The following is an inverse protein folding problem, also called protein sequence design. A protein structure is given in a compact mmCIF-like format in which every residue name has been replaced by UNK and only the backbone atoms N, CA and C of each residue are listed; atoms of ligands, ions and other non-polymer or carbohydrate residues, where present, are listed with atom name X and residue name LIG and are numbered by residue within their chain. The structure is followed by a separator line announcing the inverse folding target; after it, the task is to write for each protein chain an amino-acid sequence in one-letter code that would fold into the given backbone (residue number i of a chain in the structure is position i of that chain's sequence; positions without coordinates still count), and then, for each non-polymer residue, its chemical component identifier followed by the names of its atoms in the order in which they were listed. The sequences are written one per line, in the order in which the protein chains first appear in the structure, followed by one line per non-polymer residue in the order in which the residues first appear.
data_IF_258988581236
#
_entry.id   IF_258988581236
#
_cell.length_a   1.000
_cell.length_b   1.000
_cell.length_c   1.000
_cell.angle_alpha   90.00
_cell.angle_beta   90.00
_cell.angle_gamma   90.00
#
_symmetry.space_group_name_H-M   'P 1'
#
loop_
_entity.id
_entity.type
_entity.pdbx_description
1 polymer ?
#
# COMPACT_ATOMS: atom_id res chain seq x y z
N UNK A 1 20.94 22.46 -53.78
CA UNK A 1 21.22 21.97 -51.97
C UNK A 1 21.09 20.23 -52.30
N UNK A 2 21.97 19.40 -51.46
CA UNK A 2 22.27 18.23 -51.20
C UNK A 2 21.23 17.53 -49.74
N UNK A 3 20.30 16.89 -50.46
CA UNK A 3 19.71 16.22 -49.87
C UNK A 3 20.21 14.84 -49.16
N UNK A 4 20.51 15.13 -47.43
CA UNK A 4 21.06 14.13 -46.56
C UNK A 4 20.21 12.73 -46.49
N UNK A 5 20.55 11.90 -47.34
CA UNK A 5 19.53 10.96 -46.67
C UNK A 5 20.98 10.07 -46.16
N UNK A 6 20.21 9.93 -44.91
CA UNK A 6 21.01 9.21 -43.81
C UNK A 6 19.89 8.53 -42.82
N UNK A 7 19.03 7.67 -43.16
CA UNK A 7 18.07 7.18 -41.98
C UNK A 7 18.94 5.75 -41.56
N UNK A 8 19.33 5.99 -40.83
CA UNK A 8 19.92 4.78 -39.97
C UNK A 8 18.26 4.37 -39.23
N UNK A 9 17.94 3.47 -39.42
CA UNK A 9 16.62 2.82 -38.97
C UNK A 9 17.11 1.40 -38.27
N UNK A 10 17.38 2.45 -36.43
CA UNK A 10 17.36 1.55 -35.27
C UNK A 10 16.00 1.23 -35.22
N UNK A 11 15.63 -0.35 -35.48
CA UNK A 11 14.54 -0.98 -35.20
C UNK A 11 14.39 -1.90 -33.97
N UNK A 12 13.76 -1.45 -32.93
CA UNK A 12 13.72 -2.05 -31.63
C UNK A 12 12.14 -2.25 -31.36
N UNK A 13 11.54 -3.22 -30.99
CA UNK A 13 10.27 -3.35 -29.81
C UNK A 13 10.78 -3.86 -28.72
N UNK A 14 9.87 -3.38 -27.68
CA UNK A 14 9.38 -3.71 -26.72
C UNK A 14 8.27 -3.87 -26.07
N UNK A 15 7.71 -5.01 -25.60
CA UNK A 15 6.67 -5.27 -24.43
C UNK A 15 6.92 -5.14 -23.22
N UNK A 16 5.70 -4.22 -22.33
CA UNK A 16 5.80 -4.50 -21.07
C UNK A 16 4.46 -4.85 -21.07
N UNK A 17 4.04 -5.40 -20.06
CA UNK A 17 3.08 -6.18 -19.83
C UNK A 17 3.01 -5.76 -17.66
N UNK A 18 2.00 -5.01 -17.46
CA UNK A 18 1.83 -4.88 -16.34
C UNK A 18 0.15 -5.20 -15.81
N UNK A 19 0.39 -5.79 -14.76
CA UNK A 19 -1.22 -5.92 -13.74
C UNK A 19 -0.89 -5.28 -12.51
N UNK A 20 -1.59 -4.28 -11.97
CA UNK A 20 -1.85 -3.79 -10.69
C UNK A 20 -3.29 -4.31 -10.32
N UNK A 21 -3.49 -4.68 -9.11
CA UNK A 21 -4.59 -4.63 -8.14
C UNK A 21 -4.68 -4.79 -6.90
N UNK A 22 -5.58 -2.95 -6.33
CA UNK A 22 -5.02 -2.53 -5.36
C UNK A 22 -6.68 -2.18 -4.12
N UNK A 23 -6.95 -2.89 -3.76
CA UNK A 23 -8.11 -3.20 -2.36
C UNK A 23 -7.82 -1.91 -1.29
N UNK A 24 -8.72 -1.27 -0.86
CA UNK A 24 -8.74 -0.31 0.55
C UNK A 24 -9.95 -0.27 0.70
N UNK A 25 -10.28 -0.43 1.90
CA UNK A 25 -11.38 -0.45 2.84
C UNK A 25 -11.17 0.67 4.19
N UNK A 26 -11.77 1.55 3.82
CA UNK A 26 -11.74 3.01 5.31
C UNK A 26 -12.83 2.77 5.66
N UNK A 27 -13.43 2.69 7.08
CA UNK A 27 -14.55 2.70 7.70
C UNK A 27 -14.18 3.21 9.22
N UNK A 28 -14.29 4.60 9.36
CA UNK A 28 -14.22 5.22 10.50
C UNK A 28 -15.20 6.45 11.04
N UNK A 29 -15.24 6.32 12.08
CA UNK A 29 -15.83 7.65 12.58
C UNK A 29 -15.12 8.53 13.36
N UNK A 30 -15.38 9.73 12.11
CA UNK A 30 -14.27 11.25 12.70
C UNK A 30 -14.89 12.04 13.99
N UNK A 31 -15.80 11.60 14.10
CA UNK A 31 -16.59 12.28 14.76
C UNK A 31 -17.67 11.92 15.92
N UNK A 32 -17.69 11.35 17.11
CA UNK A 32 -18.22 10.83 17.89
C UNK A 32 -19.80 11.71 17.77
N UNK A 33 -20.93 11.39 17.78
CA UNK A 33 -22.43 11.41 17.13
C UNK A 33 -23.04 11.28 18.90
N UNK A 34 -23.44 12.18 19.37
CA UNK A 34 -24.26 12.16 20.87
C UNK A 34 -24.30 13.92 20.88
N UNK A 35 -25.21 13.81 22.40
CA UNK A 35 -25.45 14.92 23.46
C UNK A 35 -24.20 14.74 24.15
N UNK A 36 -24.04 15.97 23.82
CA UNK A 36 -22.61 16.92 24.43
C UNK A 36 -23.47 18.29 25.51
N UNK A 37 -23.40 17.89 26.96
CA UNK A 37 -23.60 18.63 27.79
C UNK A 37 -22.24 19.52 28.67
N UNK A 38 -22.32 20.69 28.89
CA UNK A 38 -21.20 21.46 29.94
C UNK A 38 -21.17 20.78 31.17
N UNK A 39 -20.82 22.06 31.68
CA UNK A 39 -21.11 22.03 33.28
C UNK A 39 -21.76 21.99 34.11
N UNK A 40 -22.87 22.53 33.60
CA UNK A 40 -24.48 21.76 34.22
C UNK A 40 -24.83 20.48 33.74
N UNK A 41 -24.42 19.46 33.15
CA UNK A 41 -24.86 18.47 33.15
C UNK A 41 -25.98 17.85 32.15
N UNK A 42 -26.78 17.03 31.69
CA UNK A 42 -27.88 16.74 31.32
C UNK A 42 -28.72 15.86 32.65
N UNK A 43 -30.05 16.48 31.94
CA UNK A 43 -31.33 15.80 32.80
C UNK A 43 -32.21 15.65 31.25
N UNK A 44 -32.11 14.13 31.37
CA UNK A 44 -32.48 13.79 30.06
C UNK A 44 -33.82 12.38 30.75
N UNK A 45 -35.02 12.88 29.93
CA UNK A 45 -36.23 11.87 29.85
C UNK A 45 -36.92 11.38 29.06
N UNK A 46 -36.13 10.06 28.36
CA UNK A 46 -36.87 9.40 27.38
C UNK A 46 -38.05 8.24 27.51
N UNK A 47 -39.28 8.45 27.16
CA UNK A 47 -40.18 7.64 27.28
C UNK A 47 -40.25 6.41 26.58
N UNK A 48 -39.60 6.41 25.84
CA UNK A 48 -39.19 5.24 24.73
C UNK A 48 -37.66 4.47 25.01
N UNK A 49 -37.20 3.51 23.95
CA UNK A 49 -35.52 3.00 24.34
C UNK A 49 -35.15 4.08 23.79
N UNK A 50 -33.64 4.43 24.73
CA UNK A 50 -32.27 4.99 23.68
C UNK A 50 -31.47 3.37 23.36
N UNK A 51 -31.16 4.20 21.88
CA UNK A 51 -30.33 3.70 21.23
C UNK A 51 -28.90 3.94 21.16
N UNK A 52 -28.14 3.63 21.38
CA UNK A 52 -26.41 4.51 21.32
C UNK A 52 -25.81 3.39 20.72
N UNK A 53 -25.40 3.93 19.48
CA UNK A 53 -24.09 3.41 18.21
C UNK A 53 -23.11 4.04 17.90
N UNK A 54 -21.88 3.68 18.80
CA UNK A 54 -20.88 5.02 18.80
C UNK A 54 -21.42 5.91 19.62
N UNK A 55 -22.57 6.21 19.87
CA UNK A 55 -22.80 7.27 20.35
C UNK A 55 -22.61 7.64 21.70
N UNK A 56 -22.21 9.13 22.36
CA UNK A 56 -22.42 9.24 23.40
C UNK A 56 -23.55 10.27 24.19
N UNK A 57 -23.87 9.82 25.40
CA UNK A 57 -24.57 11.21 26.33
C UNK A 57 -23.26 11.96 27.02
N UNK A 58 -22.62 13.02 26.84
CA UNK A 58 -21.73 13.56 27.55
C UNK A 58 -21.58 14.81 28.23
N UNK A 59 -21.11 15.09 29.20
CA UNK A 59 -20.35 15.79 30.11
C UNK A 59 -19.38 16.68 30.54
N UNK A 60 -19.01 17.30 30.53
CA UNK A 60 -17.85 17.96 31.61
C UNK A 60 -17.49 16.95 32.87
N UNK A 61 -15.88 16.82 33.24
CA UNK A 61 -15.92 15.92 34.11
C UNK A 61 -16.24 16.47 35.18
N UNK A 62 -16.35 18.01 35.27
CA UNK A 62 -17.14 18.72 36.20
C UNK A 62 -18.38 18.45 37.06
N UNK A 63 -19.28 18.52 35.95
CA UNK A 63 -21.07 17.99 35.78
C UNK A 63 -20.61 16.92 36.80
N UNK A 64 -19.82 15.53 35.82
CA UNK A 64 -19.72 14.34 36.77
C UNK A 64 -19.72 14.24 38.10
N UNK A 65 -18.51 15.48 38.28
CA UNK A 65 -17.85 15.30 40.07
C UNK A 65 -18.67 15.93 40.92
N UNK A 66 -19.85 17.21 40.06
CA UNK A 66 -21.05 17.41 40.76
C UNK A 66 -22.62 16.89 41.07
N UNK A 67 -22.48 15.38 40.23
CA UNK A 67 -23.33 14.95 40.29
C UNK A 67 -25.24 15.14 39.75
N UNK A 68 -24.19 16.33 38.80
CA UNK A 68 -25.21 16.92 37.67
C UNK A 68 -26.10 16.18 36.47
N UNK A 69 -25.82 14.75 36.47
CA UNK A 69 -26.10 14.05 34.42
C UNK A 69 -27.09 12.82 35.25
N UNK A 70 -28.43 13.20 34.56
CA UNK A 70 -29.80 12.16 35.01
C UNK A 70 -29.75 11.67 33.89
N UNK A 71 -30.39 10.52 33.56
CA UNK A 71 -30.61 9.65 32.11
C UNK A 71 -32.32 8.99 33.00
N UNK A 72 -33.30 8.98 32.61
CA UNK A 72 -34.24 7.82 32.48
C UNK A 72 -35.11 7.73 31.43
N UNK A 73 -34.70 6.97 31.00
CA UNK A 73 -35.71 6.26 29.51
C UNK A 73 -36.52 4.96 30.08
N UNK A 74 -37.34 4.39 28.70
CA UNK A 74 -37.84 3.04 29.39
C UNK A 74 -36.98 2.10 29.02
N UNK A 75 -36.06 1.77 27.92
CA UNK A 75 -35.25 0.71 27.72
C UNK A 75 -33.64 1.65 27.28
N UNK A 76 -32.56 0.84 27.74
CA UNK A 76 -31.44 1.39 26.89
C UNK A 76 -30.71 0.32 26.16
N UNK A 77 -30.39 0.33 25.09
CA UNK A 77 -29.59 -0.51 23.58
C UNK A 77 -28.69 0.48 23.65
N UNK A 78 -27.39 -0.12 23.68
CA UNK A 78 -25.65 0.41 23.41
C UNK A 78 -25.30 -0.48 22.82
N UNK A 79 -23.81 0.15 21.85
CA UNK A 79 -23.19 -1.18 20.63
C UNK A 79 -22.18 -0.26 19.90
N UNK A 80 -20.97 -0.63 20.15
CA UNK A 80 -19.61 -0.06 19.77
C UNK A 80 -19.32 -0.10 18.14
N UNK A 81 -19.11 0.66 17.68
CA UNK A 81 -18.86 0.89 15.76
C UNK A 81 -16.95 0.41 15.90
N UNK A 82 -17.14 -0.57 15.08
CA UNK A 82 -15.28 -1.01 14.70
C UNK A 82 -15.60 -0.09 13.57
N UNK A 83 -13.90 0.32 14.01
CA UNK A 83 -13.07 1.49 12.56
C UNK A 83 -12.07 0.74 11.94
N UNK A 84 -11.74 0.44 10.78
CA UNK A 84 -11.01 -0.39 9.78
C UNK A 84 -10.41 0.56 9.11
N UNK A 85 -9.48 0.67 8.96
CA UNK A 85 -8.49 0.86 7.70
C UNK A 85 -7.83 0.00 6.99
N UNK A 86 -7.75 -0.65 6.05
CA UNK A 86 -6.58 -1.87 5.88
C UNK A 86 -7.03 -1.65 3.99
N UNK A 87 -5.85 -1.88 3.41
CA UNK A 87 -5.25 -2.06 1.77
C UNK A 87 -4.98 -3.29 1.54
N UNK A 88 -4.86 -3.96 0.55
CA UNK A 88 -3.66 -4.78 -0.25
C UNK A 88 -3.43 -4.09 -1.42
N UNK A 89 -2.32 -3.93 -2.09
CA UNK A 89 -1.99 -4.11 -3.22
C UNK A 89 -0.80 -4.88 -3.72
N UNK A 90 -1.04 -4.97 -4.66
CA UNK A 90 0.41 -6.09 -5.82
C UNK A 90 0.17 -5.92 -7.17
N UNK A 91 1.29 -5.74 -7.57
CA UNK A 91 1.85 -5.50 -8.65
C UNK A 91 2.58 -6.52 -9.60
N UNK A 92 2.40 -7.03 -10.22
CA UNK A 92 3.64 -8.11 -10.77
C UNK A 92 3.51 -7.50 -12.87
N UNK A 93 5.00 -7.62 -13.25
CA UNK A 93 5.39 -7.25 -14.28
C UNK A 93 6.14 -7.64 -14.79
N UNK A 94 6.14 -7.54 -16.60
CA UNK A 94 7.02 -8.92 -17.47
C UNK A 94 7.23 -7.63 -18.42
N UNK A 95 8.34 -7.86 -18.69
CA UNK A 95 9.19 -6.81 -19.84
C UNK A 95 9.74 -7.90 -21.02
N UNK A 96 10.29 -7.42 -21.71
CA UNK A 96 11.18 -7.87 -22.74
C UNK A 96 11.31 -6.77 -24.09
N UNK A 97 12.30 -6.99 -24.48
CA UNK A 97 12.77 -6.41 -25.89
C UNK A 97 13.86 -6.74 -26.51
N UNK A 98 13.98 -6.27 -28.17
CA UNK A 98 14.30 -6.92 -29.28
C UNK A 98 14.90 -5.19 -29.59
N UNK A 99 16.47 -5.59 -29.61
CA UNK A 99 16.82 -4.34 -30.95
C UNK A 99 17.95 -4.65 -31.92
N UNK A 100 17.63 -4.40 -33.21
CA UNK A 100 18.27 -4.89 -33.92
C UNK A 100 19.50 -3.26 -34.66
N UNK A 101 20.33 -3.26 -34.57
CA UNK A 101 21.43 -2.67 -35.18
C UNK A 101 21.60 -2.48 -36.66
N UNK A 102 21.08 -1.32 -36.83
CA UNK A 102 20.83 -0.85 -38.43
C UNK A 102 22.64 -1.10 -39.00
N UNK A 103 22.80 -1.54 -40.20
CA UNK A 103 24.06 -1.11 -41.00
C UNK A 103 23.63 -0.16 -42.17
N UNK A 104 25.34 0.76 -42.23
CA UNK A 104 25.15 1.77 -43.24
C UNK A 104 25.83 1.63 -44.64
N UNK A 105 25.35 2.14 -45.51
CA UNK A 105 25.20 2.08 -46.78
C UNK A 105 26.64 1.20 -47.76
N UNK A 106 27.46 0.84 -46.03
CA UNK A 106 28.88 -0.33 -46.30
C UNK A 106 28.52 -1.19 -46.16
N UNK A 107 27.20 -1.80 -45.27
CA UNK A 107 26.84 -3.07 -44.31
C UNK A 107 27.65 -2.78 -43.40
N UNK A 108 28.44 -2.32 -43.00
CA UNK A 108 29.21 -1.72 -41.43
C UNK A 108 28.50 -1.52 -40.20
N UNK A 109 28.39 -2.43 -39.13
CA UNK A 109 26.86 -2.22 -38.08
C UNK A 109 27.19 -0.77 -37.35
N UNK A 110 26.54 0.02 -37.50
CA UNK A 110 26.23 1.76 -36.62
C UNK A 110 26.79 1.88 -35.68
N UNK A 111 27.42 1.54 -34.80
CA UNK A 111 28.09 1.76 -33.38
C UNK A 111 27.88 3.07 -33.02
N UNK A 112 26.82 3.41 -32.16
CA UNK A 112 26.44 4.87 -31.78
C UNK A 112 27.02 4.93 -30.67
N UNK A 113 28.54 5.34 -30.44
CA UNK A 113 28.97 5.87 -29.30
C UNK A 113 28.90 6.17 -27.66
N UNK A 114 27.94 5.42 -27.23
CA UNK A 114 27.18 4.59 -26.09
C UNK A 114 27.39 3.54 -25.80
N UNK A 115 28.40 3.25 -24.56
CA UNK A 115 28.28 2.49 -23.53
C UNK A 115 27.12 1.40 -23.26
N UNK A 116 26.84 -0.06 -22.68
CA UNK A 116 26.00 0.11 -21.69
C UNK A 116 26.68 0.19 -20.43
N UNK A 117 25.75 0.38 -19.21
CA UNK A 117 26.08 1.01 -17.59
C UNK A 117 26.83 -0.30 -16.82
N UNK A 118 28.05 0.10 -16.71
CA UNK A 118 29.02 -1.24 -16.13
C UNK A 118 29.59 -1.80 -16.93
N UNK A 119 29.50 -1.97 -18.24
CA UNK A 119 30.83 -2.31 -19.06
C UNK A 119 31.30 -1.91 -20.37
N UNK A 120 32.26 -1.85 -20.65
CA UNK A 120 32.70 -1.81 -22.27
C UNK A 120 31.90 -2.06 -23.60
N UNK A 121 30.55 -2.52 -23.19
CA UNK A 121 29.92 -3.05 -24.75
C UNK A 121 29.53 -1.74 -25.69
N UNK A 122 29.13 -1.79 -26.28
CA UNK A 122 28.62 -0.91 -27.36
C UNK A 122 26.99 -0.91 -27.05
N UNK A 123 26.67 -0.05 -27.38
CA UNK A 123 24.85 -0.04 -26.49
C UNK A 123 24.29 -0.60 -27.81
N UNK A 124 24.51 -0.75 -28.89
CA UNK A 124 23.92 -0.70 -30.03
C UNK A 124 24.17 -1.90 -30.68
N UNK A 125 24.90 -2.99 -29.78
CA UNK A 125 24.65 -4.64 -30.23
C UNK A 125 23.11 -5.22 -30.44
N UNK A 126 22.85 -6.19 -31.44
CA UNK A 126 21.89 -6.79 -31.30
C UNK A 126 21.11 -7.50 -30.05
N UNK A 127 20.13 -6.91 -29.38
CA UNK A 127 20.09 -7.59 -27.81
C UNK A 127 18.76 -8.72 -27.91
N UNK A 128 18.23 -9.72 -27.66
CA UNK A 128 17.00 -10.01 -26.72
C UNK A 128 17.44 -9.76 -26.05
N UNK A 129 16.70 -8.97 -24.84
CA UNK A 129 16.50 -9.12 -23.50
C UNK A 129 15.18 -9.51 -23.08
N UNK A 130 14.90 -10.04 -22.33
CA UNK A 130 13.89 -10.59 -21.46
C UNK A 130 14.38 -9.59 -19.82
N UNK A 131 13.37 -8.80 -19.28
CA UNK A 131 13.52 -8.20 -17.85
C UNK A 131 12.83 -9.63 -17.19
N UNK A 132 13.16 -9.53 -15.54
CA UNK A 132 12.93 -10.35 -15.12
C UNK A 132 11.55 -10.33 -14.60
N UNK A 133 10.33 -10.87 -14.66
CA UNK A 133 9.34 -10.75 -13.66
C UNK A 133 9.85 -10.48 -12.33
N UNK A 134 8.63 -9.15 -12.20
CA UNK A 134 8.99 -8.65 -10.79
C UNK A 134 7.29 -8.61 -10.11
N UNK A 135 7.21 -8.83 -9.02
CA UNK A 135 5.88 -9.63 -8.02
C UNK A 135 6.45 -8.29 -7.18
N UNK A 136 5.94 -7.37 -6.70
CA UNK A 136 5.87 -6.37 -5.49
C UNK A 136 4.30 -6.59 -4.66
N UNK A 137 4.17 -6.45 -3.54
CA UNK A 137 2.94 -6.31 -2.80
C UNK A 137 3.62 -5.67 -1.35
N UNK A 138 2.50 -4.89 -1.23
CA UNK A 138 2.18 -3.86 -0.26
C UNK A 138 0.90 -4.10 0.89
N UNK A 139 0.95 -4.35 1.89
CA UNK A 139 -0.39 -4.13 2.48
C UNK A 139 -0.13 -3.24 4.07
N UNK A 140 -1.58 -2.84 4.65
CA UNK A 140 -1.10 -2.78 6.37
C UNK A 140 -3.04 -2.50 6.26
N UNK A 141 -2.75 -2.73 7.61
CA UNK A 141 -4.00 -2.85 8.43
C UNK A 141 -4.23 -1.91 9.67
N UNK A 142 -5.01 -1.23 10.23
CA UNK A 142 -5.57 -0.80 11.28
C UNK A 142 -6.70 -0.87 11.72
N UNK A 143 -7.26 -1.12 13.28
CA UNK A 143 -8.55 -1.19 13.47
C UNK A 143 -8.74 -0.54 14.96
N UNK A 144 -9.44 0.11 15.04
CA UNK A 144 -10.09 0.66 16.67
C UNK A 144 -11.80 0.46 16.90
N UNK A 145 -11.74 1.08 18.30
CA UNK A 145 -13.24 0.89 18.29
C UNK A 145 -13.89 1.97 19.27
N UNK A 146 -14.73 2.81 18.66
CA UNK A 146 -15.56 3.94 19.21
C UNK A 146 -16.63 3.68 19.74
N UNK A 147 -16.36 3.74 21.23
CA UNK A 147 -17.42 3.37 22.02
C UNK A 147 -18.39 4.25 22.05
N UNK A 148 -19.82 3.37 22.32
CA UNK A 148 -20.93 4.47 23.25
C UNK A 148 -20.86 4.34 24.53
N UNK A 149 -21.42 5.62 25.27
CA UNK A 149 -21.36 5.22 26.60
C UNK A 149 -21.79 6.82 27.02
N UNK A 150 -21.99 6.83 28.41
CA UNK A 150 -22.88 7.94 28.98
C UNK A 150 -21.46 8.50 30.12
N UNK A 151 -21.99 9.43 30.55
CA UNK A 151 -20.99 10.05 31.14
C UNK A 151 -21.72 9.87 32.87
N UNK A 152 -20.75 9.77 33.73
CA UNK A 152 -20.89 9.59 35.32
C UNK A 152 -22.64 10.20 35.74
N UNK A 153 -23.26 9.62 36.54
CA UNK A 153 -24.38 9.78 36.53
C UNK A 153 -25.46 9.15 36.86
N UNK A 154 -26.80 9.59 37.84
CA UNK A 154 -27.59 8.80 37.61
C UNK A 154 -28.43 8.19 36.20
N UNK A 155 -28.56 6.79 35.98
CA UNK A 155 -29.23 6.11 34.71
C UNK A 155 -30.48 5.11 34.88
N UNK A 156 -31.46 5.60 35.02
CA UNK A 156 -32.42 4.56 35.02
C UNK A 156 -33.16 3.84 34.26
N UNK A 157 -33.52 2.59 34.05
CA UNK A 157 -34.11 2.04 33.60
C UNK A 157 -35.87 1.76 33.78
N UNK A 158 -36.60 2.27 33.11
CA UNK A 158 -37.88 2.20 34.00
C UNK A 158 -39.03 0.98 33.78
N UNK A 159 -38.37 0.37 32.59
CA UNK A 159 -38.98 -0.81 31.80
C UNK A 159 -38.51 -2.02 31.95
N UNK A 160 -37.88 -2.99 32.82
CA UNK A 160 -36.98 -3.85 32.71
C UNK A 160 -37.25 -5.51 32.08
N UNK A 161 -38.74 -5.61 31.79
CA UNK A 161 -39.54 -6.38 30.89
C UNK A 161 -38.84 -5.89 29.41
N UNK A 162 -39.28 -4.98 28.95
CA UNK A 162 -38.96 -4.74 27.65
C UNK A 162 -37.22 -4.70 27.50
N UNK A 163 -36.48 -4.17 28.78
CA UNK A 163 -35.05 -4.05 28.87
C UNK A 163 -34.55 -5.63 28.04
N UNK A 164 -35.13 -6.33 29.23
CA UNK A 164 -34.52 -7.67 29.14
C UNK A 164 -35.02 -8.60 27.79
N UNK A 165 -36.34 -7.90 26.96
CA UNK A 165 -36.84 -8.25 25.97
C UNK A 165 -35.73 -8.28 24.45
N UNK A 166 -35.09 -6.38 24.72
CA UNK A 166 -34.46 -6.48 23.50
C UNK A 166 -32.79 -6.58 23.82
N UNK A 167 -32.22 -6.78 25.23
CA UNK A 167 -30.99 -6.85 25.33
C UNK A 167 -30.44 -8.64 26.22
N UNK A 168 -31.73 -9.09 26.16
CA UNK A 168 -31.34 -10.57 27.05
C UNK A 168 -30.73 -10.42 28.52
N UNK A 169 -30.54 -8.85 29.05
CA UNK A 169 -30.10 -8.16 30.57
C UNK A 169 -30.91 -7.60 30.87
N UNK A 170 -31.22 -7.43 32.20
CA UNK A 170 -31.97 -6.53 32.87
C UNK A 170 -31.46 -5.39 33.36
N UNK A 171 -32.68 -4.10 33.52
CA UNK A 171 -31.68 -2.98 33.88
C UNK A 171 -30.85 -2.63 34.72
N UNK A 172 -30.30 -3.75 35.78
CA UNK A 172 -29.37 -3.09 36.35
C UNK A 172 -28.28 -3.91 35.98
N UNK A 173 -28.12 -5.01 35.27
CA UNK A 173 -26.69 -5.56 34.15
C UNK A 173 -26.45 -4.61 33.48
N UNK A 174 -27.67 -4.26 32.64
CA UNK A 174 -27.38 -2.99 31.75
C UNK A 174 -26.67 -1.88 32.11
N UNK A 175 -27.42 -1.38 33.16
CA UNK A 175 -26.19 -0.15 34.42
C UNK A 175 -24.79 -0.25 34.34
N UNK A 176 -25.44 -1.63 35.09
CA UNK A 176 -24.04 -1.93 35.71
C UNK A 176 -22.26 -2.10 34.20
N UNK A 177 -22.90 -2.77 33.09
CA UNK A 177 -22.31 -2.64 31.92
C UNK A 177 -21.87 -1.24 31.04
N UNK A 178 -22.86 -0.46 31.31
CA UNK A 178 -22.38 1.34 30.21
C UNK A 178 -20.80 1.56 30.46
N UNK A 179 -20.41 1.78 29.75
CA UNK A 179 -19.37 2.66 29.43
C UNK A 179 -19.51 4.56 29.56
N UNK A 180 -18.86 4.45 30.98
CA UNK A 180 -18.83 5.14 32.32
C UNK A 180 -17.87 6.69 31.31
N UNK A 181 -16.93 6.01 31.25
CA UNK A 181 -15.66 6.65 30.82
C UNK A 181 -15.86 7.70 29.68
N UNK A 182 -16.54 8.79 29.75
CA UNK A 182 -16.97 9.48 28.56
C UNK A 182 -16.97 10.70 29.23
N UNK A 183 -16.36 11.54 28.44
CA UNK A 183 -16.05 13.25 28.49
C UNK A 183 -15.93 14.25 27.15
N UNK A 184 -16.65 15.54 27.46
CA UNK A 184 -16.52 15.98 26.23
C UNK A 184 -15.21 16.74 26.33
N UNK A 185 -14.47 16.46 27.45
CA UNK A 185 -13.26 17.02 27.72
C UNK A 185 -12.06 16.29 27.02
N UNK A 186 -12.48 15.13 26.68
CA UNK A 186 -11.87 14.23 25.75
C UNK A 186 -12.28 13.55 24.54
N UNK A 187 -11.41 13.30 23.71
CA UNK A 187 -11.78 12.88 22.30
C UNK A 187 -12.11 11.02 22.25
N UNK A 188 -13.36 10.61 22.22
CA UNK A 188 -13.76 9.13 22.43
C UNK A 188 -14.10 8.53 21.24
N UNK A 189 -13.94 9.10 20.02
CA UNK A 189 -14.12 8.88 18.95
C UNK A 189 -13.15 7.39 18.61
N UNK A 190 -11.99 7.47 18.68
CA UNK A 190 -10.70 6.76 18.01
C UNK A 190 -10.73 6.61 16.48
N UNK A 191 -10.46 7.37 15.82
CA UNK A 191 -10.60 7.71 14.39
C UNK A 191 -9.49 7.30 14.08
N UNK A 192 -9.88 6.77 13.06
CA UNK A 192 -8.31 6.00 12.54
C UNK A 192 -7.95 7.23 11.38
N UNK A 193 -6.60 7.09 10.73
CA UNK A 193 -6.19 8.28 9.76
C UNK A 193 -6.17 6.95 8.35
N UNK A 194 -6.53 7.65 7.39
CA UNK A 194 -6.52 6.66 6.32
C UNK A 194 -4.95 6.59 6.12
N UNK A 195 -4.68 4.92 6.25
CA UNK A 195 -3.51 4.58 5.63
C UNK A 195 -3.17 4.15 4.33
N UNK A 196 -4.03 4.39 3.31
CA UNK A 196 -4.21 4.28 2.43
C UNK A 196 -3.56 4.87 1.07
N UNK A 197 -2.74 5.36 0.26
CA UNK A 197 -2.51 6.91 -0.41
C UNK A 197 -2.04 5.72 -1.86
N UNK A 198 -3.29 5.85 -2.77
CA UNK A 198 -3.01 5.03 -4.35
C UNK A 198 -1.87 5.60 -4.77
N UNK A 199 -1.67 7.37 -4.93
CA UNK A 199 -0.24 7.77 -5.49
C UNK A 199 0.78 7.36 -5.22
N UNK A 200 1.24 7.08 -3.43
CA UNK A 200 1.85 6.68 -3.29
C UNK A 200 2.15 5.46 -2.95
N UNK A 201 1.78 4.43 -3.35
CA UNK A 201 1.76 2.92 -3.22
C UNK A 201 2.09 2.65 -4.96
N UNK A 202 1.44 3.62 -5.49
CA UNK A 202 1.91 3.06 -7.12
C UNK A 202 3.12 3.75 -7.78
N UNK A 203 3.41 5.10 -7.06
CA UNK A 203 5.04 5.90 -7.05
C UNK A 203 5.85 4.65 -6.79
N UNK A 204 5.30 3.90 -5.54
CA UNK A 204 6.58 2.89 -5.01
C UNK A 204 7.00 1.68 -5.76
N UNK A 205 5.60 1.07 -6.13
CA UNK A 205 5.94 0.51 -7.19
C UNK A 205 6.66 0.61 -8.19
N UNK A 206 6.33 2.22 -9.35
CA UNK A 206 6.83 2.28 -10.26
C UNK A 206 8.72 2.65 -9.75
N UNK A 207 8.89 2.79 -8.86
CA UNK A 207 10.33 3.26 -8.15
C UNK A 207 10.93 1.54 -8.10
N UNK A 208 10.61 0.51 -7.69
CA UNK A 208 11.15 -0.50 -7.61
C UNK A 208 11.01 -0.97 -9.04
N UNK A 209 10.09 -1.23 -9.70
CA UNK A 209 10.20 -1.57 -10.98
C UNK A 209 11.03 -0.96 -12.02
N UNK A 210 11.40 -0.16 -12.08
CA UNK A 210 12.49 0.86 -12.84
C UNK A 210 14.03 0.49 -11.87
N UNK A 211 13.79 0.38 -10.51
CA UNK A 211 15.13 -0.39 -10.29
C UNK A 211 15.80 -1.76 -10.74
N UNK A 212 14.74 -2.27 -10.87
CA UNK A 212 14.44 -4.05 -10.95
C UNK A 212 14.90 -4.17 -12.15
N UNK A 213 14.87 -3.06 -13.14
CA UNK A 213 14.58 -3.37 -14.32
C UNK A 213 16.17 -2.64 -15.02
N UNK A 214 16.35 -1.96 -14.25
CA UNK A 214 17.97 -1.11 -14.57
C UNK A 214 19.14 -2.53 -14.09
N UNK A 215 18.77 -2.79 -12.65
CA UNK A 215 19.68 -3.86 -12.11
C UNK A 215 19.69 -5.05 -12.92
N UNK A 216 18.33 -5.37 -13.59
CA UNK A 216 18.43 -7.04 -14.58
C UNK A 216 19.73 -6.21 -15.58
N UNK A 217 19.64 -5.33 -16.16
CA UNK A 217 20.21 -4.98 -17.49
C UNK A 217 21.36 -5.11 -17.10
N UNK A 218 21.91 -3.98 -16.20
CA UNK A 218 23.03 -4.37 -15.87
C UNK A 218 23.94 -5.65 -15.58
N UNK A 219 23.18 -6.57 -14.69
CA UNK A 219 23.49 -7.99 -14.91
C UNK A 219 23.80 -8.84 -15.79
N UNK A 220 22.62 -8.30 -16.84
CA UNK A 220 22.70 -8.81 -18.18
C UNK A 220 24.01 -8.51 -18.78
N UNK A 221 24.07 -7.65 -18.95
CA UNK A 221 25.35 -6.86 -19.71
C UNK A 221 27.11 -7.01 -19.47
N UNK A 222 26.60 -7.47 -17.76
CA UNK A 222 28.04 -7.83 -17.16
C UNK A 222 28.41 -9.18 -17.24
N UNK A 223 27.46 -10.22 -17.62
CA UNK A 223 27.21 -11.71 -17.88
C UNK A 223 27.87 -11.85 -19.43
N UNK A 224 27.29 -10.74 -20.37
CA UNK A 224 27.65 -10.81 -21.45
C UNK A 224 29.22 -10.25 -21.66
N UNK A 225 29.70 -9.69 -20.75
CA UNK A 225 31.00 -9.13 -20.77
C UNK A 225 31.81 -10.04 -20.47
N UNK A 226 31.47 -10.96 -19.53
CA UNK A 226 32.06 -11.99 -18.91
C UNK A 226 32.36 -12.92 -20.43
N UNK A 227 31.20 -13.45 -20.66
CA UNK A 227 30.95 -14.49 -21.95
C UNK A 227 32.40 -14.12 -22.76
N UNK A 228 31.85 -12.89 -23.66
CA UNK A 228 32.92 -12.46 -24.71
C UNK A 228 34.54 -12.74 -24.28
N UNK A 229 34.55 -12.08 -22.81
CA UNK A 229 36.31 -12.09 -22.35
C UNK A 229 36.84 -13.96 -21.82
N UNK A 230 35.74 -14.22 -22.10
CA UNK A 230 35.88 -16.48 -21.89
C UNK A 230 36.57 -16.56 -23.49
N UNK A 231 35.17 -16.03 -24.34
CA UNK A 231 35.88 -16.55 -25.60
C UNK A 231 37.30 -15.97 -25.86
N UNK A 232 37.67 -14.75 -25.46
CA UNK A 232 38.83 -14.25 -26.39
C UNK A 232 39.67 -14.74 -25.76
N UNK A 233 40.12 -15.38 -24.42
CA UNK A 233 40.87 -16.23 -23.93
C UNK A 233 40.97 -17.82 -24.09
N UNK A 234 39.82 -18.16 -24.71
CA UNK A 234 40.13 -19.07 -25.64
C UNK A 234 40.40 -19.49 -26.79
N UNK A 235 40.35 -18.31 -27.64
CA UNK A 235 41.05 -18.14 -28.92
C UNK A 235 42.65 -17.84 -28.68
N UNK A 236 42.92 -17.18 -27.53
CA UNK A 236 44.81 -16.60 -26.90
C UNK A 236 44.93 -18.07 -26.68
N UNK A 237 44.42 -19.01 -26.13
CA UNK A 237 45.09 -20.08 -26.18
C UNK A 237 44.92 -21.14 -26.80
N UNK A 238 43.82 -21.29 -27.85
CA UNK A 238 44.11 -22.27 -29.28
C UNK A 238 45.46 -21.29 -30.20
N UNK A 239 45.22 -20.23 -30.11
CA UNK A 239 46.57 -19.75 -30.83
C UNK A 239 47.96 -19.83 -29.90
N UNK A 240 47.98 -19.67 -28.62
CA UNK A 240 49.49 -20.71 -28.12
C UNK A 240 49.78 -21.90 -28.82
N UNK A 241 48.46 -22.69 -28.20
CA UNK A 241 48.37 -24.46 -28.46
C UNK A 241 48.92 -24.70 -29.95
N UNK A 242 48.73 -24.00 -31.20
CA UNK A 242 49.02 -24.19 -32.49
C UNK A 242 50.53 -23.32 -32.76
N UNK A 243 50.81 -23.08 -32.23
CA UNK A 243 52.31 -21.91 -32.15
C UNK A 243 52.86 -23.18 -31.48
N UNK A 244 53.05 -24.35 -30.57
CA UNK A 244 53.74 -25.14 -29.89
C UNK A 244 53.91 -26.66 -31.01
N UNK A 245 52.86 -26.54 -31.87
CA UNK A 245 52.77 -27.66 -32.65
C UNK A 245 54.34 -27.85 -33.83
N UNK A 246 55.87 -28.55 -33.24
CA UNK A 246 56.53 -28.52 -34.14
C UNK A 246 56.15 -29.33 -35.47
N UNK A 247 56.68 -28.43 -36.20
CA UNK A 247 56.98 -28.54 -38.05
C UNK A 247 57.70 -30.35 -37.78
N UNK A 248 56.83 -31.80 -38.47
CA UNK A 248 57.34 -32.61 -38.56
C UNK A 248 58.01 -31.80 -40.14
N UNK A 249 59.34 -32.39 -39.95
CA UNK A 249 60.24 -32.62 -40.79
C UNK A 249 59.93 -33.56 -41.65
N UNK A 250 59.49 -33.66 -42.84
CA UNK A 250 59.53 -34.35 -43.97
C UNK A 250 60.86 -33.93 -44.56
#
# INVERSE_FOLDING_TARGET
PPFCYGMSSISGASANFGATNIDSNYASVTEQSGIKAGDDGFDINVRGNTDLVGGVIASSDKAVQDGKNSLVTSSLTSRDIKNKADYDANTVSLGGGYNEVGKDQKGNAQTGGKVNPGTDLAKNENNIGANMPIAISASDKASSVTRSGISGGAVVITDDAEQQKRTGQTAEQTVASLNRDVSIDRDGSNSLKPIFDEDEIRAGFEIVSAFSNEASTFLANKAREADLKRQQAKELQSKADNRDTPMSDA
#
